data_IF_798524167828
#
_entry.id   IF_798524167828
#
_cell.length_a   1.000
_cell.length_b   1.000
_cell.length_c   1.000
_cell.angle_alpha   90.00
_cell.angle_beta   90.00
_cell.angle_gamma   90.00
#
_symmetry.space_group_name_H-M   'P 1'
#
loop_
_entity.id
_entity.type
_entity.pdbx_description
1 polymer ?
#
# COMPACT_ATOMS: atom_id res chain seq x y z
N UNK A 1 -67.31 -140.24 -64.94
CA UNK A 1 -68.21 -140.29 -64.78
C UNK A 1 -68.51 -138.85 -65.53
N UNK A 2 -67.99 -137.85 -64.15
CA UNK A 2 -68.76 -136.30 -64.24
C UNK A 2 -67.40 -135.75 -65.43
N UNK A 3 -66.53 -135.76 -65.42
CA UNK A 3 -65.95 -135.45 -67.11
C UNK A 3 -66.77 -135.25 -68.43
N UNK A 4 -67.49 -136.72 -68.74
CA UNK A 4 -67.66 -137.22 -69.46
C UNK A 4 -69.29 -136.04 -69.75
N UNK A 5 -69.87 -136.22 -68.84
CA UNK A 5 -70.60 -135.51 -68.92
C UNK A 5 -71.04 -133.58 -68.87
N UNK A 6 -69.74 -133.15 -68.24
CA UNK A 6 -69.76 -132.01 -68.55
C UNK A 6 -69.30 -131.77 -70.41
N UNK A 7 -68.42 -132.36 -70.60
CA UNK A 7 -68.11 -132.58 -72.41
C UNK A 7 -69.05 -132.65 -72.97
N UNK A 8 -70.11 -133.61 -73.06
CA UNK A 8 -70.95 -134.27 -73.81
C UNK A 8 -72.26 -133.11 -73.71
N UNK A 9 -72.14 -132.30 -72.43
CA UNK A 9 -73.25 -131.05 -72.25
C UNK A 9 -73.08 -129.95 -73.09
N UNK A 10 -71.44 -129.61 -73.09
CA UNK A 10 -71.07 -128.27 -73.44
C UNK A 10 -70.68 -128.35 -75.17
N UNK A 11 -70.34 -130.15 -75.61
CA UNK A 11 -70.30 -130.28 -77.54
C UNK A 11 -71.91 -130.08 -77.93
N UNK A 12 -72.63 -130.77 -77.14
CA UNK A 12 -74.26 -130.70 -77.38
C UNK A 12 -74.56 -128.81 -77.48
N UNK A 13 -74.37 -128.21 -76.60
CA UNK A 13 -75.09 -126.68 -76.30
C UNK A 13 -73.83 -125.96 -77.48
N UNK A 14 -72.93 -126.76 -78.16
CA UNK A 14 -71.60 -125.70 -78.88
C UNK A 14 -72.23 -126.44 -80.26
N UNK A 15 -72.75 -127.40 -80.16
CA UNK A 15 -73.61 -128.02 -81.75
C UNK A 15 -74.80 -127.38 -81.92
N UNK A 16 -75.50 -126.89 -80.89
CA UNK A 16 -76.62 -126.20 -81.10
C UNK A 16 -76.91 -124.39 -80.90
N UNK A 17 -75.13 -124.27 -81.46
CA UNK A 17 -74.48 -122.62 -81.66
C UNK A 17 -74.55 -121.94 -80.25
N UNK A 18 -74.87 -122.38 -79.20
CA UNK A 18 -75.00 -121.83 -77.98
C UNK A 18 -73.92 -122.03 -76.92
N UNK A 19 -73.18 -120.98 -76.40
CA UNK A 19 -71.74 -120.81 -75.87
C UNK A 19 -71.81 -121.77 -74.43
N UNK A 20 -71.33 -122.67 -74.28
CA UNK A 20 -71.61 -123.31 -72.82
C UNK A 20 -70.93 -122.52 -71.80
N UNK A 21 -71.28 -121.95 -71.23
CA UNK A 21 -71.12 -121.28 -70.05
C UNK A 21 -71.55 -121.75 -68.55
N UNK A 22 -70.49 -121.51 -67.65
CA UNK A 22 -70.59 -122.54 -66.12
C UNK A 22 -72.25 -123.25 -65.75
N UNK A 23 -73.07 -121.66 -66.09
CA UNK A 23 -74.52 -122.21 -65.39
C UNK A 23 -75.42 -123.08 -66.42
N UNK A 24 -75.18 -122.68 -67.65
CA UNK A 24 -75.68 -123.72 -68.94
C UNK A 24 -75.66 -125.14 -68.70
N UNK A 25 -74.48 -125.17 -68.85
CA UNK A 25 -73.50 -126.37 -68.16
C UNK A 25 -74.04 -127.35 -66.75
N UNK A 26 -74.20 -126.51 -65.97
CA UNK A 26 -74.46 -127.28 -64.51
C UNK A 26 -76.17 -126.88 -64.34
N UNK A 27 -76.75 -126.42 -65.52
CA UNK A 27 -78.25 -126.68 -65.63
C UNK A 27 -78.47 -127.88 -65.98
N UNK A 28 -77.84 -128.22 -67.12
CA UNK A 28 -78.03 -129.35 -68.05
C UNK A 28 -77.40 -130.66 -66.83
N UNK A 29 -76.66 -130.81 -66.47
CA UNK A 29 -75.75 -131.81 -65.50
C UNK A 29 -75.81 -132.24 -64.15
N UNK A 30 -76.59 -130.60 -63.58
CA UNK A 30 -76.97 -130.95 -61.86
C UNK A 30 -75.54 -130.72 -61.28
N UNK A 31 -74.49 -130.94 -61.39
CA UNK A 31 -73.20 -130.89 -60.85
C UNK A 31 -73.09 -129.77 -60.06
N UNK A 32 -71.94 -129.81 -59.32
CA UNK A 32 -71.54 -128.13 -58.26
C UNK A 32 -70.90 -127.48 -59.16
N UNK A 33 -70.54 -126.24 -58.86
CA UNK A 33 -70.17 -125.28 -59.49
C UNK A 33 -68.60 -125.35 -59.93
N UNK A 34 -68.11 -125.55 -58.50
CA UNK A 34 -66.55 -125.90 -58.25
C UNK A 34 -66.11 -127.19 -59.71
N UNK A 35 -66.85 -128.50 -59.83
CA UNK A 35 -66.51 -129.56 -60.70
C UNK A 35 -66.60 -128.74 -62.30
N UNK A 36 -67.76 -128.36 -62.29
CA UNK A 36 -68.10 -127.77 -63.82
C UNK A 36 -66.98 -126.85 -63.89
N UNK A 37 -66.78 -125.92 -63.31
CA UNK A 37 -65.84 -124.88 -63.86
C UNK A 37 -64.11 -125.30 -64.37
N UNK A 38 -64.26 -126.29 -63.48
CA UNK A 38 -62.95 -127.12 -63.51
C UNK A 38 -62.53 -127.68 -65.05
N UNK A 39 -63.61 -128.75 -65.16
CA UNK A 39 -64.27 -129.90 -66.25
C UNK A 39 -64.13 -128.62 -67.30
N UNK A 40 -65.15 -127.49 -67.69
CA UNK A 40 -65.18 -126.78 -68.35
C UNK A 40 -64.20 -125.62 -68.94
N UNK A 41 -63.03 -125.39 -67.91
CA UNK A 41 -62.03 -124.41 -68.55
C UNK A 41 -61.46 -125.79 -69.54
N UNK A 42 -60.83 -126.98 -68.90
CA UNK A 42 -60.05 -127.79 -69.74
C UNK A 42 -60.56 -128.05 -70.78
N UNK A 43 -62.25 -128.24 -71.31
CA UNK A 43 -62.52 -128.64 -72.40
C UNK A 43 -62.71 -127.14 -73.53
N UNK A 44 -62.44 -125.92 -73.26
CA UNK A 44 -62.02 -125.09 -73.77
C UNK A 44 -60.81 -124.58 -74.11
N UNK A 45 -59.58 -125.12 -73.08
CA UNK A 45 -58.36 -125.38 -74.01
C UNK A 45 -58.19 -126.20 -74.68
N UNK A 46 -58.90 -127.56 -74.92
CA UNK A 46 -58.85 -128.44 -75.67
C UNK A 46 -59.76 -128.04 -77.67
N UNK A 47 -60.36 -127.08 -77.43
CA UNK A 47 -61.02 -126.84 -78.86
C UNK A 47 -59.91 -126.25 -79.60
N UNK A 48 -58.73 -125.40 -79.46
CA UNK A 48 -57.92 -124.78 -80.43
C UNK A 48 -57.18 -126.07 -81.60
N UNK A 49 -56.52 -126.90 -80.33
CA UNK A 49 -56.05 -127.97 -81.13
C UNK A 49 -56.99 -128.86 -82.19
N UNK A 50 -58.28 -129.05 -81.88
CA UNK A 50 -59.61 -129.52 -83.28
C UNK A 50 -59.96 -128.37 -84.09
N UNK A 51 -59.12 -127.21 -83.97
CA UNK A 51 -59.38 -126.36 -85.20
C UNK A 51 -57.97 -126.09 -86.04
N UNK A 52 -57.66 -126.60 -86.37
CA UNK A 52 -55.91 -126.38 -87.30
C UNK A 52 -56.70 -126.53 -88.46
N UNK A 53 -57.06 -125.80 -89.65
CA UNK A 53 -56.78 -126.19 -90.85
C UNK A 53 -55.74 -126.73 -91.70
N UNK A 54 -55.97 -127.72 -92.13
CA UNK A 54 -55.27 -128.62 -93.10
C UNK A 54 -54.99 -127.49 -94.16
N UNK A 55 -53.79 -127.82 -94.36
CA UNK A 55 -53.22 -127.24 -95.58
C UNK A 55 -53.68 -127.84 -97.16
N UNK A 56 -54.64 -128.39 -97.03
CA UNK A 56 -55.28 -128.86 -98.01
C UNK A 56 -55.48 -127.84 -99.48
N UNK A 57 -54.20 -128.26 -100.58
CA UNK A 57 -54.47 -127.36 -102.02
C UNK A 57 -56.15 -127.48 -102.31
N UNK A 58 -56.57 -126.25 -102.65
CA UNK A 58 -57.78 -126.37 -103.20
C UNK A 58 -57.76 -126.42 -104.22
N UNK A 59 -57.88 -127.57 -104.26
CA UNK A 59 -58.33 -128.18 -105.38
C UNK A 59 -59.80 -128.69 -105.73
N UNK A 60 -60.69 -127.39 -105.85
CA UNK A 60 -62.03 -128.23 -106.34
C UNK A 60 -62.43 -128.93 -107.04
N UNK A 61 -63.44 -129.89 -106.73
CA UNK A 61 -63.29 -131.08 -107.61
C UNK A 61 -64.43 -130.69 -109.19
N UNK A 62 -64.06 -130.89 -109.82
CA UNK A 62 -64.84 -130.48 -111.46
C UNK A 62 -64.85 -129.83 -112.34
N UNK A 63 -63.45 -128.49 -112.10
CA UNK A 63 -62.93 -127.98 -113.45
C UNK A 63 -61.92 -127.98 -113.55
N UNK A 64 -60.94 -127.80 -114.96
CA UNK A 64 -60.05 -128.01 -115.65
C UNK A 64 -58.94 -127.76 -114.61
N UNK A 65 -57.67 -128.44 -114.59
CA UNK A 65 -56.54 -127.84 -113.79
C UNK A 65 -56.07 -126.60 -113.92
N UNK A 66 -56.49 -126.25 -115.39
CA UNK A 66 -55.46 -125.06 -115.55
C UNK A 66 -56.60 -123.59 -114.78
N UNK A 67 -58.07 -123.83 -114.61
CA UNK A 67 -58.83 -122.93 -113.92
C UNK A 67 -58.85 -122.99 -112.63
N UNK A 68 -58.57 -123.75 -112.27
CA UNK A 68 -57.90 -124.21 -110.49
C UNK A 68 -56.61 -123.05 -110.14
N UNK A 69 -55.15 -123.46 -111.24
CA UNK A 69 -54.55 -122.46 -110.52
C UNK A 69 -54.73 -121.46 -110.95
N UNK A 70 -55.80 -120.62 -111.69
CA UNK A 70 -55.82 -119.71 -112.02
C UNK A 70 -56.47 -118.71 -110.95
N UNK A 71 -57.46 -119.74 -110.30
CA UNK A 71 -58.42 -119.02 -109.22
C UNK A 71 -57.46 -119.15 -108.12
N UNK A 72 -56.66 -120.08 -107.57
CA UNK A 72 -55.87 -119.74 -106.73
C UNK A 72 -54.73 -118.97 -106.74
N UNK A 73 -54.16 -118.22 -107.95
CA UNK A 73 -53.39 -117.31 -108.35
C UNK A 73 -54.68 -116.11 -107.88
N UNK A 74 -55.32 -115.81 -108.64
CA UNK A 74 -56.51 -114.87 -107.60
C UNK A 74 -57.05 -114.53 -106.56
N UNK A 75 -57.09 -115.72 -105.77
CA UNK A 75 -57.48 -115.84 -104.44
C UNK A 75 -55.95 -115.40 -104.03
N UNK A 76 -54.82 -116.16 -103.91
CA UNK A 76 -53.43 -115.52 -103.33
C UNK A 76 -53.11 -113.79 -103.81
N UNK A 77 -53.36 -113.39 -104.89
CA UNK A 77 -53.26 -112.28 -105.41
C UNK A 77 -54.50 -111.19 -104.28
N UNK A 78 -55.48 -111.93 -104.09
CA UNK A 78 -56.44 -110.46 -103.60
C UNK A 78 -56.20 -110.92 -101.90
N UNK A 79 -55.32 -112.21 -101.40
CA UNK A 79 -54.66 -112.01 -99.89
C UNK A 79 -53.68 -111.04 -99.74
N UNK A 80 -52.29 -111.20 -100.95
CA UNK A 80 -51.67 -110.29 -101.07
C UNK A 80 -52.16 -109.07 -100.60
N UNK A 81 -52.78 -108.61 -101.96
CA UNK A 81 -53.47 -107.22 -101.89
C UNK A 81 -54.38 -106.92 -100.56
N UNK A 82 -55.29 -107.68 -99.99
CA UNK A 82 -55.50 -107.48 -98.80
C UNK A 82 -55.15 -106.89 -97.88
N UNK A 83 -53.52 -107.93 -97.46
CA UNK A 83 -52.64 -108.01 -96.24
C UNK A 83 -51.31 -106.80 -96.56
N UNK A 84 -51.54 -106.19 -97.92
CA UNK A 84 -50.62 -105.32 -98.44
C UNK A 84 -51.31 -103.56 -97.88
N UNK A 85 -52.83 -103.33 -98.06
CA UNK A 85 -53.56 -102.61 -97.62
C UNK A 85 -53.55 -102.57 -96.19
N UNK A 86 -54.20 -103.84 -95.52
CA UNK A 86 -54.27 -103.41 -94.13
C UNK A 86 -52.51 -103.37 -93.55
N UNK A 87 -51.31 -103.74 -94.02
CA UNK A 87 -50.07 -103.24 -93.70
C UNK A 87 -49.73 -102.05 -94.06
N UNK A 88 -50.36 -101.21 -94.67
CA UNK A 88 -50.48 -99.54 -95.55
C UNK A 88 -50.89 -99.10 -94.29
N UNK A 89 -52.74 -99.64 -94.32
CA UNK A 89 -53.51 -98.99 -93.10
C UNK A 89 -52.92 -99.28 -91.25
N UNK A 90 -52.29 -100.05 -91.00
CA UNK A 90 -51.45 -100.57 -89.70
C UNK A 90 -50.41 -99.19 -89.64
N UNK A 91 -49.61 -98.99 -90.72
CA UNK A 91 -48.75 -97.87 -91.20
C UNK A 91 -48.67 -96.96 -91.04
N UNK A 92 -49.71 -96.19 -91.11
CA UNK A 92 -50.88 -94.57 -91.23
C UNK A 92 -51.58 -94.69 -89.91
N UNK A 93 -52.10 -95.77 -89.60
CA UNK A 93 -52.51 -95.59 -88.02
C UNK A 93 -51.53 -95.38 -86.73
N UNK A 94 -50.92 -96.22 -86.95
CA UNK A 94 -49.58 -96.33 -86.38
C UNK A 94 -48.69 -95.12 -86.30
N UNK A 95 -48.77 -93.89 -87.44
CA UNK A 95 -47.96 -92.98 -87.50
C UNK A 95 -49.15 -92.12 -86.98
N UNK A 96 -50.11 -92.12 -87.43
CA UNK A 96 -51.18 -90.97 -86.65
C UNK A 96 -51.08 -90.97 -84.99
N UNK A 97 -51.27 -92.70 -84.51
CA UNK A 97 -50.99 -92.52 -83.28
C UNK A 97 -50.01 -91.89 -82.62
N UNK A 98 -48.62 -92.27 -82.99
CA UNK A 98 -47.27 -91.48 -82.65
C UNK A 98 -46.91 -90.06 -83.02
N UNK A 99 -47.49 -89.27 -83.68
CA UNK A 99 -47.68 -88.14 -84.11
C UNK A 99 -48.67 -87.67 -83.03
N UNK A 100 -50.01 -87.66 -82.98
CA UNK A 100 -50.80 -87.82 -81.42
C UNK A 100 -49.89 -87.77 -80.49
N UNK A 101 -49.49 -89.40 -80.24
CA UNK A 101 -48.15 -89.23 -79.28
C UNK A 101 -47.10 -87.83 -78.54
N UNK A 102 -46.92 -87.72 -79.88
CA UNK A 102 -45.47 -86.53 -79.80
C UNK A 102 -46.16 -85.51 -79.73
N UNK A 103 -46.97 -84.91 -80.22
CA UNK A 103 -48.05 -83.67 -79.63
C UNK A 103 -48.21 -83.91 -78.36
N UNK A 104 -48.56 -84.63 -77.75
CA UNK A 104 -49.00 -84.74 -76.84
C UNK A 104 -47.77 -84.72 -75.28
N UNK A 105 -47.01 -85.48 -75.99
CA UNK A 105 -45.45 -85.58 -75.05
C UNK A 105 -44.62 -83.82 -75.13
N UNK A 106 -44.95 -83.42 -76.21
CA UNK A 106 -44.35 -82.27 -76.00
C UNK A 106 -45.26 -81.20 -75.50
N UNK A 107 -46.53 -81.17 -76.01
CA UNK A 107 -47.53 -79.94 -74.72
C UNK A 107 -47.50 -80.57 -73.35
N UNK A 108 -47.05 -81.17 -72.96
CA UNK A 108 -46.61 -81.86 -71.87
C UNK A 108 -45.23 -81.77 -71.16
N UNK A 109 -44.36 -81.27 -71.74
CA UNK A 109 -43.25 -81.21 -71.81
C UNK A 109 -43.05 -79.42 -71.57
N UNK A 110 -43.34 -78.47 -72.93
CA UNK A 110 -43.99 -77.26 -72.61
C UNK A 110 -45.07 -76.83 -71.30
N UNK A 111 -45.72 -77.57 -70.63
CA UNK A 111 -46.15 -77.56 -69.55
C UNK A 111 -45.31 -77.67 -68.55
N UNK A 112 -44.78 -78.83 -68.43
CA UNK A 112 -43.78 -79.24 -67.39
C UNK A 112 -42.61 -77.83 -67.32
N UNK A 113 -42.17 -77.34 -68.28
CA UNK A 113 -41.21 -76.15 -68.45
C UNK A 113 -41.98 -74.66 -67.98
N UNK A 114 -43.04 -74.66 -68.48
CA UNK A 114 -43.84 -73.25 -68.04
C UNK A 114 -44.13 -73.64 -66.47
N UNK A 115 -44.62 -74.40 -65.76
CA UNK A 115 -44.31 -75.11 -64.64
C UNK A 115 -43.17 -74.49 -63.58
N UNK A 116 -42.11 -75.10 -64.45
CA UNK A 116 -40.79 -74.95 -63.55
C UNK A 116 -40.19 -73.84 -63.60
N UNK A 117 -40.47 -72.53 -64.36
CA UNK A 117 -40.12 -71.41 -65.13
C UNK A 117 -41.14 -70.20 -63.99
N UNK A 118 -41.89 -70.57 -63.57
CA UNK A 118 -43.28 -69.96 -62.71
C UNK A 118 -42.87 -70.09 -61.40
N UNK A 119 -42.38 -71.62 -61.25
CA UNK A 119 -41.49 -71.84 -59.85
C UNK A 119 -40.22 -71.64 -59.02
N UNK A 120 -39.26 -71.00 -60.51
CA UNK A 120 -38.02 -70.45 -60.40
C UNK A 120 -38.65 -68.77 -60.24
N UNK A 121 -39.80 -68.20 -61.08
CA UNK A 121 -39.76 -66.40 -61.06
C UNK A 121 -40.01 -66.41 -59.39
N UNK A 122 -41.06 -67.53 -59.48
CA UNK A 122 -42.08 -66.91 -57.55
C UNK A 122 -40.86 -67.14 -56.60
N UNK A 123 -40.31 -68.28 -56.04
CA UNK A 123 -39.05 -68.24 -55.06
C UNK A 123 -37.91 -67.08 -55.77
N UNK A 124 -37.46 -66.50 -56.69
CA UNK A 124 -36.87 -65.40 -57.01
C UNK A 124 -37.71 -63.94 -56.41
N UNK A 125 -39.16 -63.82 -56.59
CA UNK A 125 -39.81 -62.85 -56.36
C UNK A 125 -39.71 -62.97 -54.64
N UNK A 126 -40.05 -64.08 -54.46
CA UNK A 126 -39.89 -64.56 -52.76
C UNK A 126 -38.80 -63.84 -52.33
N UNK A 127 -37.77 -64.24 -52.60
CA UNK A 127 -36.62 -63.81 -52.08
C UNK A 127 -36.48 -62.53 -52.06
N UNK A 128 -36.70 -61.69 -53.26
CA UNK A 128 -36.66 -60.30 -53.44
C UNK A 128 -37.36 -59.11 -52.26
N UNK A 129 -38.81 -60.12 -52.02
CA UNK A 129 -39.69 -59.17 -51.59
C UNK A 129 -39.12 -59.61 -50.12
N UNK A 130 -38.50 -60.59 -49.65
CA UNK A 130 -37.99 -61.14 -48.40
C UNK A 130 -36.77 -59.42 -48.10
N UNK A 131 -36.00 -59.65 -48.77
CA UNK A 131 -34.37 -58.75 -48.89
C UNK A 131 -35.52 -57.25 -48.45
N UNK A 132 -36.12 -56.75 -49.29
CA UNK A 132 -36.75 -55.33 -49.26
C UNK A 132 -37.20 -55.82 -48.03
N UNK A 133 -38.11 -56.23 -47.50
CA UNK A 133 -38.56 -56.29 -45.91
C UNK A 133 -38.01 -55.97 -45.12
N UNK A 134 -36.66 -56.77 -45.22
CA UNK A 134 -35.36 -56.77 -44.40
C UNK A 134 -34.96 -55.25 -44.43
N UNK A 135 -34.47 -54.76 -45.41
CA UNK A 135 -34.22 -53.32 -45.86
C UNK A 135 -34.39 -52.31 -44.85
N UNK A 136 -36.49 -52.88 -45.19
CA UNK A 136 -37.58 -51.42 -45.02
C UNK A 136 -37.98 -51.64 -43.60
N UNK A 137 -37.83 -52.75 -42.61
CA UNK A 137 -36.99 -52.70 -41.16
C UNK A 137 -36.14 -52.39 -40.41
N UNK A 138 -34.49 -52.23 -41.07
CA UNK A 138 -33.25 -51.47 -41.09
C UNK A 138 -33.93 -49.93 -41.20
N UNK A 139 -34.36 -49.75 -42.21
CA UNK A 139 -34.21 -48.15 -42.24
C UNK A 139 -35.30 -47.51 -41.63
N UNK A 140 -36.54 -48.57 -40.86
CA UNK A 140 -37.41 -48.25 -39.96
C UNK A 140 -36.67 -47.46 -38.41
N UNK A 141 -35.69 -48.83 -38.38
CA UNK A 141 -35.14 -48.55 -36.96
C UNK A 141 -34.01 -47.73 -37.24
N UNK A 142 -33.50 -47.11 -38.36
CA UNK A 142 -32.52 -46.03 -38.88
C UNK A 142 -33.29 -44.58 -38.18
N UNK A 143 -34.34 -44.98 -38.97
CA UNK A 143 -35.32 -43.50 -38.78
C UNK A 143 -36.21 -43.14 -37.16
N UNK A 144 -35.69 -44.39 -36.45
CA UNK A 144 -36.14 -44.15 -35.21
C UNK A 144 -35.21 -43.87 -34.25
N UNK A 145 -33.69 -44.37 -35.00
CA UNK A 145 -32.60 -43.66 -33.90
C UNK A 145 -32.25 -42.06 -33.97
N UNK A 146 -32.83 -41.74 -35.51
CA UNK A 146 -32.25 -40.73 -36.27
C UNK A 146 -33.10 -40.08 -35.33
N UNK A 147 -34.43 -40.09 -35.42
CA UNK A 147 -36.04 -39.24 -34.11
C UNK A 147 -35.14 -39.07 -32.99
N UNK A 148 -34.65 -39.92 -32.11
CA UNK A 148 -34.08 -39.97 -31.04
C UNK A 148 -32.85 -38.97 -30.82
N UNK A 149 -31.78 -39.33 -31.74
CA UNK A 149 -30.47 -38.03 -31.84
C UNK A 149 -31.53 -37.00 -31.97
N UNK A 150 -32.38 -36.65 -32.83
CA UNK A 150 -32.93 -35.06 -33.11
C UNK A 150 -33.13 -34.39 -31.65
N UNK A 151 -34.09 -35.62 -31.31
CA UNK A 151 -34.50 -34.78 -29.89
C UNK A 151 -33.83 -34.75 -28.66
N UNK A 152 -32.98 -35.79 -28.58
CA UNK A 152 -31.85 -34.97 -27.68
C UNK A 152 -31.01 -34.27 -28.36
N UNK A 153 -30.60 -33.90 -29.13
CA UNK A 153 -29.99 -32.63 -29.60
C UNK A 153 -30.63 -31.85 -29.96
N UNK A 154 -31.88 -31.61 -29.93
CA UNK A 154 -32.97 -30.34 -29.39
C UNK A 154 -32.89 -29.80 -27.96
N UNK A 155 -32.73 -30.98 -27.32
CA UNK A 155 -32.79 -30.51 -25.66
C UNK A 155 -31.52 -30.22 -25.34
N UNK A 156 -29.93 -30.50 -26.09
CA UNK A 156 -29.20 -30.69 -25.62
C UNK A 156 -28.42 -28.73 -25.80
N UNK A 157 -29.05 -28.41 -27.38
CA UNK A 157 -29.05 -27.08 -27.55
C UNK A 157 -30.11 -26.13 -27.11
N UNK A 158 -31.50 -26.46 -26.60
CA UNK A 158 -31.88 -25.57 -25.39
C UNK A 158 -31.24 -25.13 -24.46
N UNK A 159 -30.64 -26.44 -23.58
CA UNK A 159 -29.56 -26.24 -22.34
C UNK A 159 -28.72 -24.91 -23.09
N UNK A 160 -27.81 -25.21 -23.86
CA UNK A 160 -27.05 -24.62 -24.58
C UNK A 160 -27.30 -22.94 -24.56
N UNK A 161 -28.35 -22.59 -25.62
CA UNK A 161 -29.05 -20.98 -25.34
C UNK A 161 -29.28 -20.70 -23.98
N UNK A 162 -29.92 -21.21 -23.26
CA UNK A 162 -30.28 -20.96 -21.94
C UNK A 162 -28.90 -20.66 -21.04
N UNK A 163 -27.70 -21.57 -21.29
CA UNK A 163 -26.69 -21.12 -20.45
C UNK A 163 -25.95 -19.99 -21.06
N UNK A 164 -25.92 -19.72 -22.33
CA UNK A 164 -25.21 -18.57 -23.18
C UNK A 164 -26.34 -17.38 -22.91
N UNK A 165 -27.50 -17.23 -22.25
CA UNK A 165 -28.40 -16.28 -22.31
C UNK A 165 -27.95 -15.84 -21.02
N UNK A 166 -27.74 -17.06 -19.85
CA UNK A 166 -27.37 -16.61 -18.62
C UNK A 166 -25.95 -15.86 -18.97
N UNK A 167 -25.26 -16.49 -19.13
CA UNK A 167 -23.23 -15.85 -19.39
C UNK A 167 -23.37 -14.64 -20.08
N UNK A 168 -24.68 -14.13 -21.12
CA UNK A 168 -24.54 -12.75 -21.69
C UNK A 168 -24.99 -11.57 -20.75
N UNK A 169 -25.79 -12.15 -19.74
CA UNK A 169 -26.77 -11.40 -19.04
C UNK A 169 -25.65 -11.45 -17.76
N UNK A 170 -24.62 -12.33 -17.10
CA UNK A 170 -23.27 -12.01 -16.26
C UNK A 170 -22.43 -11.16 -17.04
N UNK A 171 -22.24 -11.52 -17.93
CA UNK A 171 -21.32 -10.38 -18.50
C UNK A 171 -21.58 -8.85 -18.82
N UNK A 172 -23.14 -8.31 -18.94
CA UNK A 172 -23.78 -7.51 -18.78
C UNK A 172 -23.70 -6.98 -17.04
N UNK A 173 -23.88 -7.51 -16.44
CA UNK A 173 -23.68 -7.11 -15.33
C UNK A 173 -22.40 -6.76 -14.35
N UNK A 174 -21.08 -7.77 -14.64
CA UNK A 174 -19.78 -7.63 -14.84
C UNK A 174 -19.23 -6.77 -15.52
N UNK A 175 -19.76 -5.60 -16.79
CA UNK A 175 -19.18 -4.58 -17.27
C UNK A 175 -19.81 -3.83 -16.55
N UNK A 176 -21.11 -4.01 -16.03
CA UNK A 176 -21.59 -2.41 -14.96
C UNK A 176 -21.26 -2.57 -13.89
N UNK A 177 -20.48 -2.94 -13.56
CA UNK A 177 -20.43 -3.73 -12.00
C UNK A 177 -18.74 -2.93 -12.16
N UNK A 178 -18.38 -3.30 -13.40
CA UNK A 178 -16.52 -2.69 -13.02
C UNK A 178 -16.91 -0.95 -13.74
N UNK A 179 -17.62 -0.88 -14.71
CA UNK A 179 -17.87 0.56 -15.15
C UNK A 179 -17.95 1.51 -13.78
N UNK A 180 -19.24 1.20 -13.03
CA UNK A 180 -19.25 1.43 -11.56
C UNK A 180 -18.27 1.83 -10.37
N UNK A 181 -17.30 0.42 -10.79
CA UNK A 181 -16.04 0.34 -9.56
C UNK A 181 -15.28 1.86 -10.28
N UNK A 182 -14.61 1.73 -11.36
CA UNK A 182 -14.10 2.61 -12.71
C UNK A 182 -14.60 4.06 -12.17
N UNK A 183 -15.59 4.06 -11.87
CA UNK A 183 -16.11 6.05 -11.95
C UNK A 183 -15.77 6.23 -10.45
N UNK A 184 -16.42 5.26 -9.16
CA UNK A 184 -15.91 5.44 -7.73
C UNK A 184 -14.96 5.49 -7.60
N UNK A 185 -14.02 4.84 -8.01
CA UNK A 185 -12.33 5.04 -7.99
C UNK A 185 -11.83 6.51 -8.66
N UNK A 186 -11.90 6.47 -9.89
CA UNK A 186 -11.77 8.04 -10.44
C UNK A 186 -12.81 9.18 -9.08
N UNK A 187 -13.66 9.13 -8.82
CA UNK A 187 -13.92 9.81 -7.79
C UNK A 187 -13.37 10.33 -6.92
N UNK A 188 -12.79 9.01 -6.15
CA UNK A 188 -11.84 9.13 -4.96
C UNK A 188 -10.71 9.89 -5.51
N UNK A 189 -10.37 9.43 -5.88
CA UNK A 189 -8.79 10.23 -6.73
C UNK A 189 -8.89 11.53 -6.60
N UNK A 190 -10.10 11.97 -7.55
CA UNK A 190 -10.77 13.61 -7.95
C UNK A 190 -10.39 14.48 -6.32
N UNK A 191 -11.06 13.64 -5.30
CA UNK A 191 -11.31 14.15 -4.11
C UNK A 191 -10.27 13.85 -3.25
N UNK A 192 -9.17 13.33 -3.20
CA UNK A 192 -7.90 13.21 -2.44
C UNK A 192 -7.15 13.86 -3.03
N UNK A 193 -6.93 13.99 -5.20
CA UNK A 193 -6.28 15.53 -4.76
C UNK A 193 -7.12 16.66 -4.77
N UNK A 194 -8.36 16.65 -4.41
CA UNK A 194 -9.00 18.25 -4.02
C UNK A 194 -7.91 18.25 -2.56
N UNK A 195 -8.21 17.01 -1.64
CA UNK A 195 -7.62 17.71 -0.42
C UNK A 195 -6.46 17.70 0.12
N UNK A 196 -5.50 17.38 -0.70
CA UNK A 196 -3.92 17.39 -1.11
C UNK A 196 -3.96 18.66 -1.64
N UNK A 197 -4.64 19.24 -2.12
CA UNK A 197 -4.28 20.25 -2.90
C UNK A 197 -5.08 21.21 -1.67
N UNK A 198 -5.56 21.48 -0.80
CA UNK A 198 -6.05 22.06 0.42
C UNK A 198 -5.01 22.00 1.42
N UNK A 199 -4.33 21.27 1.50
CA UNK A 199 -3.77 20.47 2.84
C UNK A 199 -2.23 21.44 2.54
N UNK A 200 -1.99 21.42 1.18
CA UNK A 200 -0.68 22.34 0.61
C UNK A 200 -1.22 23.27 0.77
N UNK A 201 -2.17 23.89 0.20
CA UNK A 201 -2.47 25.66 0.32
C UNK A 201 -2.95 25.91 1.36
N UNK A 202 -2.76 24.76 2.87
CA UNK A 202 -2.72 25.20 3.93
C UNK A 202 -1.51 25.69 4.88
N UNK A 203 -0.37 24.49 4.33
CA UNK A 203 0.68 24.92 4.56
C UNK A 203 1.70 25.90 4.06
N UNK A 204 1.25 26.19 3.07
CA UNK A 204 1.88 27.13 2.35
C UNK A 204 1.49 28.45 2.97
N UNK A 205 0.05 28.94 3.36
CA UNK A 205 -0.32 29.54 4.30
C UNK A 205 0.82 29.75 5.99
N UNK A 206 0.53 28.50 6.07
CA UNK A 206 1.58 28.79 7.55
C UNK A 206 2.87 29.15 7.15
N UNK A 207 3.47 28.32 6.18
CA UNK A 207 4.73 28.72 5.96
C UNK A 207 5.31 30.02 5.37
N UNK A 208 4.29 30.91 5.21
CA UNK A 208 4.27 32.11 4.65
C UNK A 208 4.09 33.51 6.00
N UNK A 209 3.31 32.36 6.92
CA UNK A 209 3.54 33.10 7.98
C UNK A 209 4.37 33.04 8.95
N UNK A 210 5.00 31.81 9.17
CA UNK A 210 6.46 31.48 9.72
C UNK A 210 7.65 32.37 9.49
N UNK A 211 7.83 32.37 8.04
CA UNK A 211 8.46 32.96 7.39
C UNK A 211 8.49 34.35 7.70
N UNK A 212 7.34 35.35 7.72
CA UNK A 212 7.00 37.04 7.84
C UNK A 212 7.21 37.12 9.35
N UNK A 213 6.81 35.92 10.25
CA UNK A 213 7.17 36.25 11.69
C UNK A 213 8.60 36.06 12.17
N UNK A 214 9.51 35.42 11.32
CA UNK A 214 10.52 35.22 11.78
C UNK A 214 11.60 36.54 10.60
N UNK A 215 10.98 36.92 9.76
CA UNK A 215 11.58 38.28 9.22
C UNK A 215 11.25 39.41 10.36
N UNK A 216 10.24 39.82 11.06
CA UNK A 216 9.92 40.57 11.64
C UNK A 216 10.73 40.04 13.33
N UNK A 217 10.54 39.02 13.27
CA UNK A 217 11.54 38.79 14.89
C UNK A 217 13.23 39.45 14.63
N UNK A 218 13.88 39.09 12.90
CA UNK A 218 15.12 39.17 13.03
C UNK A 218 15.49 41.26 12.74
N UNK A 219 14.12 41.90 12.28
CA UNK A 219 14.09 43.15 12.44
C UNK A 219 14.52 43.39 13.92
N UNK A 220 13.43 43.19 14.52
CA UNK A 220 13.36 43.53 15.90
C UNK A 220 14.79 43.24 16.74
N UNK A 221 15.36 42.24 16.60
CA UNK A 221 16.67 41.30 16.64
C UNK A 221 17.51 42.49 16.11
N UNK A 222 17.57 43.04 15.18
CA UNK A 222 18.57 44.26 14.54
C UNK A 222 18.39 45.46 15.20
N UNK A 223 17.17 46.08 15.41
CA UNK A 223 16.77 46.92 16.31
C UNK A 223 17.24 47.24 17.88
N UNK A 224 17.40 46.79 17.85
CA UNK A 224 17.20 45.93 20.06
C UNK A 224 18.84 45.87 19.51
N UNK A 225 20.01 45.38 18.76
CA UNK A 225 21.02 45.35 18.33
C UNK A 225 21.70 46.59 18.33
N UNK A 226 21.16 47.07 17.49
CA UNK A 226 21.64 48.55 17.20
C UNK A 226 21.48 49.35 18.35
N UNK A 227 20.33 49.04 19.30
CA UNK A 227 19.89 50.43 20.44
C UNK A 227 21.09 50.00 21.81
N UNK A 228 21.14 48.57 21.89
CA UNK A 228 22.33 48.22 22.75
C UNK A 228 23.61 48.99 22.46
N UNK A 229 23.98 48.70 21.11
CA UNK A 229 25.40 49.07 20.75
C UNK A 229 25.58 50.51 20.92
N UNK A 230 24.59 51.40 20.85
CA UNK A 230 24.58 52.86 21.10
C UNK A 230 24.71 53.31 22.62
N UNK A 231 23.64 52.49 22.93
CA UNK A 231 23.82 52.34 24.72
C UNK A 231 25.12 52.10 25.18
N UNK A 232 26.01 51.24 24.64
CA UNK A 232 27.06 50.49 25.13
C UNK A 232 28.20 52.11 24.59
N UNK A 233 28.01 52.71 23.47
CA UNK A 233 28.84 53.56 22.65
C UNK A 233 28.75 54.58 24.61
N UNK A 234 27.51 55.21 24.51
CA UNK A 234 26.57 55.95 25.53
C UNK A 234 28.08 56.03 26.72
N UNK A 235 27.59 55.13 27.30
CA UNK A 235 28.28 54.16 28.70
C UNK A 235 29.68 54.62 28.72
N UNK A 236 30.15 53.93 27.73
CA UNK A 236 31.54 54.07 27.40
C UNK A 236 32.21 55.70 27.31
N UNK A 237 31.50 56.39 26.47
CA UNK A 237 31.87 57.81 26.89
C UNK A 237 31.63 58.77 28.15
N UNK A 238 30.52 58.07 28.61
CA UNK A 238 30.18 58.59 30.20
C UNK A 238 31.32 58.44 31.20
N UNK A 239 31.68 56.89 30.93
CA UNK A 239 32.95 56.26 31.97
C UNK A 239 34.27 57.06 31.78
N UNK A 240 34.45 57.24 30.10
CA UNK A 240 35.79 57.74 30.02
C UNK A 240 35.93 59.64 30.35
N UNK A 241 34.57 60.14 30.44
CA UNK A 241 34.77 61.56 31.36
C UNK A 241 34.61 61.46 32.32
N UNK A 242 34.42 60.18 33.26
CA UNK A 242 34.46 60.22 34.34
C UNK A 242 35.58 59.78 35.20
N UNK A 243 36.48 58.95 33.85
CA UNK A 243 37.77 58.97 34.43
C UNK A 243 39.02 60.07 34.38
N UNK A 244 38.52 60.83 32.96
CA UNK A 244 39.49 62.08 33.16
C UNK A 244 39.06 63.14 34.50
N UNK A 245 37.55 63.21 34.87
CA UNK A 245 37.33 63.90 35.83
C UNK A 245 38.27 63.46 37.73
N UNK A 246 38.69 62.65 37.18
CA UNK A 246 39.14 61.19 38.62
C UNK A 246 40.23 61.71 38.48
N UNK A 247 41.47 61.98 36.98
CA UNK A 247 42.78 62.25 36.92
C UNK A 247 42.59 63.77 37.29
N UNK A 248 42.02 64.41 36.63
CA UNK A 248 41.97 65.68 37.25
C UNK A 248 42.02 65.83 38.87
N UNK A 249 41.16 65.32 39.23
CA UNK A 249 40.56 65.11 40.96
C UNK A 249 42.37 64.81 41.53
N UNK A 250 42.71 63.96 41.37
CA UNK A 250 43.83 63.35 41.97
C UNK A 250 45.05 63.84 41.72
N UNK A 251 45.08 64.77 40.03
CA UNK A 251 46.02 65.92 40.04
C UNK A 251 46.34 66.75 40.99
N UNK A 252 44.81 67.49 40.95
CA UNK A 252 44.31 68.71 42.33
C UNK A 252 44.44 68.27 43.45
N UNK A 253 44.32 67.06 44.19
CA UNK A 253 44.46 66.29 45.14
C UNK A 253 46.45 66.50 45.37
N UNK A 254 46.91 66.24 44.28
CA UNK A 254 48.71 66.01 45.05
C UNK A 254 48.80 67.37 44.82
N UNK A 255 48.44 68.19 43.97
CA UNK A 255 49.17 69.74 44.06
C UNK A 255 48.41 70.43 45.40
N UNK A 256 47.46 70.37 45.74
CA UNK A 256 47.07 71.06 47.25
C UNK A 256 48.06 70.28 48.24
N UNK A 257 47.97 68.31 48.40
CA UNK A 257 48.82 68.28 49.40
C UNK A 257 50.15 68.85 49.45
N UNK A 258 51.15 68.80 48.31
CA UNK A 258 52.18 69.27 48.20
C UNK A 258 51.97 71.22 48.52
N UNK A 259 51.18 71.66 48.49
CA UNK A 259 50.91 72.88 48.78
C UNK A 259 50.77 72.89 50.40
N UNK A 260 50.04 71.86 50.95
CA UNK A 260 50.04 72.00 52.39
C UNK A 260 51.60 71.62 53.00
N UNK A 261 52.16 70.98 52.38
CA UNK A 261 54.31 70.30 52.30
C UNK A 261 54.44 71.62 52.82
N UNK A 262 54.69 72.50 51.48
CA UNK A 262 54.81 73.69 51.79
C UNK A 262 54.66 74.73 53.11
N UNK A 263 53.36 75.05 53.30
CA UNK A 263 52.84 75.84 54.48
C UNK A 263 53.02 74.88 55.52
N UNK A 264 53.26 73.91 56.07
CA UNK A 264 53.70 73.26 57.22
C UNK A 264 55.18 73.60 57.21
N UNK A 265 55.86 73.50 56.48
CA UNK A 265 57.33 73.60 56.39
C UNK A 265 57.49 75.18 56.55
N UNK A 266 56.62 75.95 55.71
CA UNK A 266 57.03 77.51 56.06
C UNK A 266 56.68 77.67 57.54
N UNK A 267 55.41 77.02 58.10
CA UNK A 267 55.26 77.15 59.51
C UNK A 267 56.30 76.66 60.33
N UNK A 268 56.47 75.89 59.93
CA UNK A 268 57.81 75.01 61.30
C UNK A 268 59.09 76.19 61.07
N UNK A 269 59.26 76.37 60.19
CA UNK A 269 60.07 77.74 59.84
C UNK A 269 59.71 78.87 60.91
N UNK A 270 58.55 79.71 60.36
CA UNK A 270 58.18 80.93 61.35
C UNK A 270 58.42 80.12 62.88
N UNK A 271 57.91 79.00 63.06
CA UNK A 271 58.06 79.21 64.64
C UNK A 271 59.09 78.82 65.40
N UNK A 272 59.65 78.27 64.54
CA UNK A 272 61.23 78.32 64.73
C UNK A 272 61.92 79.87 65.45
N UNK A 273 61.63 80.61 64.01
CA UNK A 273 62.11 81.87 63.97
C UNK A 273 61.36 82.98 64.81
N UNK A 274 60.11 82.38 65.22
CA UNK A 274 59.57 83.44 66.62
C UNK A 274 60.21 82.60 67.83
N UNK A 275 60.10 81.63 67.99
CA UNK A 275 61.04 80.89 69.13
C UNK A 275 62.15 81.52 69.44
N UNK A 276 63.05 81.68 68.09
CA UNK A 276 63.94 82.31 68.62
C UNK A 276 64.18 83.92 68.79
N UNK A 277 63.50 84.72 68.04
CA UNK A 277 62.82 85.98 68.28
C UNK A 277 62.61 86.33 69.98
N UNK A 278 61.52 85.15 70.11
CA UNK A 278 61.11 85.21 71.60
C UNK A 278 62.13 85.50 73.24
N UNK A 279 63.09 84.01 72.51
CA UNK A 279 64.18 84.09 73.08
C UNK A 279 65.25 85.22 73.40
N UNK A 280 65.72 85.93 72.19
CA UNK A 280 66.47 87.19 72.02
C UNK A 280 65.72 88.08 73.03
N UNK A 281 64.44 88.50 72.60
CA UNK A 281 63.25 89.34 73.28
C UNK A 281 63.44 88.99 74.86
N UNK A 282 63.67 87.82 75.31
CA UNK A 282 63.44 88.08 76.82
C UNK A 282 65.36 88.06 77.21
N UNK A 283 66.29 87.66 76.19
CA UNK A 283 67.75 87.97 76.72
C UNK A 283 67.76 89.43 76.64
N UNK A 284 67.19 90.15 75.72
CA UNK A 284 67.36 91.96 75.55
C UNK A 284 66.26 92.32 76.81
N UNK A 285 65.18 91.67 77.53
CA UNK A 285 64.49 92.27 78.87
C UNK A 285 65.89 92.01 80.40
N UNK A 286 65.70 91.06 80.30
CA UNK A 286 66.73 90.37 81.08
C UNK A 286 68.10 91.47 80.62
N UNK A 287 68.91 91.59 79.91
CA UNK A 287 69.99 92.94 80.02
C UNK A 287 68.92 94.33 80.34
N UNK A 288 68.16 94.66 80.10
CA UNK A 288 67.46 95.26 80.21
C UNK A 288 67.10 95.83 81.67
N UNK A 289 66.55 94.94 82.61
CA UNK A 289 66.32 94.59 83.87
C UNK A 289 67.62 94.38 84.28
N UNK A 290 68.98 94.28 84.37
CA UNK A 290 70.01 94.58 85.11
C UNK A 290 70.79 95.80 85.01
N UNK A 291 70.28 96.17 83.93
CA UNK A 291 70.66 97.82 83.47
C UNK A 291 70.24 98.43 84.16
N UNK A 292 68.39 98.16 84.85
CA UNK A 292 67.66 99.29 85.48
C UNK A 292 68.34 99.03 86.98
N UNK A 293 68.22 97.92 87.38
CA UNK A 293 69.21 97.60 88.60
C UNK A 293 70.12 98.35 88.75
N UNK A 294 71.44 98.25 88.20
CA UNK A 294 72.61 98.84 87.89
C UNK A 294 72.24 100.21 88.39
N UNK A 295 71.27 101.15 87.55
CA UNK A 295 70.94 102.21 87.92
C UNK A 295 70.05 102.78 89.17
N UNK A 296 69.38 101.65 89.62
CA UNK A 296 68.84 102.22 90.55
C UNK A 296 69.89 102.19 91.94
N UNK A 297 70.97 101.59 91.86
CA UNK A 297 71.93 100.68 92.95
C UNK A 297 72.57 102.59 92.61
N UNK A 298 73.20 102.52 91.47
CA UNK A 298 73.39 103.97 91.57
C UNK A 298 72.64 105.61 91.47
N UNK A 299 71.59 105.34 91.35
CA UNK A 299 70.79 106.59 92.41
C UNK A 299 70.47 106.23 93.62
N UNK A 300 70.65 105.51 94.17
CA UNK A 300 70.85 104.84 95.90
C UNK A 300 72.41 105.42 96.29
N UNK A 301 73.45 105.20 95.75
CA UNK A 301 74.69 106.26 96.29
C UNK A 301 74.55 107.49 95.87
N UNK A 302 73.97 108.07 94.66
CA UNK A 302 73.78 109.64 94.52
C UNK A 302 73.21 109.95 96.01
N UNK A 303 71.85 109.54 96.19
CA UNK A 303 71.18 110.13 97.10
C UNK A 303 72.06 109.73 98.43
N UNK A 304 72.82 108.63 98.61
CA UNK A 304 73.61 108.83 99.73
C UNK A 304 74.49 109.63 99.79
N UNK A 305 75.03 109.78 99.24
CA UNK A 305 76.41 111.08 98.38
C UNK A 305 75.71 112.41 98.68
N UNK A 306 74.88 112.72 98.79
CA UNK A 306 73.78 114.03 98.66
C UNK A 306 73.45 114.27 100.33
N UNK A 307 73.01 113.42 100.53
CA UNK A 307 72.92 113.51 101.92
C UNK A 307 74.13 113.47 102.90
N UNK A 308 75.39 112.51 102.44
CA UNK A 308 76.27 113.02 103.61
C UNK A 308 76.84 114.57 102.86
N UNK A 309 76.70 115.15 101.61
CA UNK A 309 76.93 116.28 101.61
C UNK A 309 76.10 117.50 101.88
N UNK A 310 74.89 117.31 102.58
CA UNK A 310 73.59 118.11 102.87
C UNK A 310 74.12 118.27 104.75
N UNK A 311 74.56 117.15 105.15
CA UNK A 311 74.89 117.20 106.37
C UNK A 311 75.89 117.66 106.74
N UNK A 312 76.72 117.68 105.58
CA UNK A 312 78.56 118.19 106.14
C UNK A 312 77.82 120.33 105.94
N UNK A 313 77.26 120.39 105.06
CA UNK A 313 76.80 121.69 104.92
C UNK A 313 75.91 122.46 105.94
N UNK A 314 75.01 121.31 106.73
CA UNK A 314 74.71 121.57 107.78
C UNK A 314 75.37 122.14 109.13
N UNK A 315 76.39 121.12 109.31
CA UNK A 315 77.56 121.66 110.54
C UNK A 315 78.09 122.60 110.32
N UNK A 316 78.60 123.07 108.78
CA UNK A 316 79.33 124.16 108.35
C UNK A 316 78.29 125.46 108.73
N UNK A 317 77.04 125.44 108.47
CA UNK A 317 76.61 126.56 108.93
C UNK A 317 76.51 126.76 110.56
N UNK A 318 76.19 125.40 111.36
CA UNK A 318 76.28 125.55 112.90
C UNK A 318 77.50 126.31 112.92
N UNK A 319 78.84 125.83 112.82
CA UNK A 319 79.91 126.85 113.53
C UNK A 319 79.88 128.00 113.25
N UNK A 320 79.23 128.50 111.68
CA UNK A 320 79.29 129.79 111.06
C UNK A 320 78.33 130.72 112.28
N UNK A 321 77.29 129.94 112.50
CA UNK A 321 76.14 130.94 113.24
C UNK A 321 76.89 131.33 115.08
N UNK A 322 77.76 130.18 115.46
CA UNK A 322 78.25 130.55 116.68
C UNK A 322 79.28 131.51 116.49
N UNK A 323 80.39 131.36 116.17
CA UNK A 323 81.45 132.67 115.33
C UNK A 323 80.39 133.83 115.14
N UNK A 324 79.50 134.17 114.70
CA UNK A 324 78.64 135.38 114.50
C UNK A 324 78.24 135.69 116.08
N UNK A 325 77.38 135.13 116.84
CA UNK A 325 77.18 135.19 118.17
C UNK A 325 78.26 135.75 119.08
N UNK A 326 79.75 134.62 119.25
CA UNK A 326 80.92 135.23 119.78
C UNK A 326 81.17 136.88 119.43
N UNK A 327 80.96 137.24 118.53
CA UNK A 327 81.69 138.67 117.66
C UNK A 327 80.45 139.60 118.68
N UNK A 328 78.97 139.18 118.48
CA UNK A 328 78.39 140.21 118.39
C UNK A 328 78.22 140.98 120.23
N UNK A 329 78.83 139.40 121.07
CA UNK A 329 78.95 139.78 122.49
C UNK A 329 80.12 140.58 122.74
N UNK A 330 81.47 140.55 122.17
CA UNK A 330 82.16 141.19 122.26
C UNK A 330 82.30 142.49 121.87
N UNK A 331 81.58 143.16 120.59
CA UNK A 331 81.31 144.24 120.45
C UNK A 331 80.29 144.91 121.63
N UNK A 332 79.21 144.45 122.12
CA UNK A 332 78.75 144.74 123.32
C UNK A 332 79.34 145.35 124.36
N UNK A 333 80.43 144.26 124.88
CA UNK A 333 81.38 144.59 126.01
C UNK A 333 81.88 145.73 125.66
N UNK A 334 82.66 145.93 124.46
CA UNK A 334 83.45 146.91 124.11
C UNK A 334 82.81 148.30 124.19
N UNK A 335 81.66 148.33 124.02
CA UNK A 335 80.73 149.95 123.90
C UNK A 335 80.16 150.14 125.18
N UNK A 336 80.29 149.38 126.38
CA UNK A 336 80.11 149.47 127.75
C UNK A 336 81.36 150.30 128.38
N UNK A 337 82.31 148.96 127.95
CA UNK A 337 83.94 150.29 128.46
C UNK A 337 84.34 151.67 127.86
N UNK A 338 83.79 151.80 126.42
CA UNK A 338 84.40 153.28 125.96
C UNK A 338 82.95 154.21 126.74
N UNK A 339 82.00 153.72 127.35
CA UNK A 339 80.78 154.33 127.86
C UNK A 339 81.39 155.20 129.41
N UNK A 340 82.55 154.33 129.98
CA UNK A 340 82.79 154.15 131.60
C UNK A 340 84.08 155.50 131.28
N UNK A 341 84.81 154.82 130.05
CA UNK A 341 86.31 155.99 129.92
C UNK A 341 85.60 157.05 129.89
N UNK A 342 84.28 157.48 128.78
CA UNK A 342 83.80 159.07 128.79
C UNK A 342 83.67 159.56 130.19
N UNK A 343 82.90 158.87 131.01
CA UNK A 343 82.18 159.03 132.36
C UNK A 343 83.19 159.46 133.02
N UNK A 344 84.20 158.56 133.42
CA UNK A 344 86.15 159.36 133.95
C UNK A 344 86.38 160.25 133.62
N UNK A 345 86.78 160.58 132.37
CA UNK A 345 87.00 162.02 131.73
C UNK A 345 86.29 163.35 132.11
N UNK A 346 85.33 163.07 131.88
CA UNK A 346 84.12 163.95 132.08
C UNK A 346 84.41 164.46 133.89
N UNK A 347 84.50 163.37 134.62
CA UNK A 347 84.70 163.72 136.11
C UNK A 347 85.91 164.40 136.30
N UNK A 348 87.32 163.88 135.70
CA UNK A 348 88.44 164.09 135.81
C UNK A 348 88.51 165.78 135.94
N UNK A 349 88.03 166.54 134.75
CA UNK A 349 87.57 168.05 133.95
C UNK A 349 87.20 168.57 134.89
N UNK A 350 85.62 167.72 135.97
CA UNK A 350 85.43 168.78 137.05
C UNK A 350 86.20 168.96 138.24
N UNK A 351 86.87 168.08 138.46
CA UNK A 351 87.59 168.05 139.45
C UNK A 351 88.89 168.97 139.35
N UNK A 352 89.55 168.82 138.10
CA UNK A 352 90.15 170.15 137.43
C UNK A 352 90.03 171.61 137.99
N UNK A 353 88.94 171.94 137.26
CA UNK A 353 88.33 173.38 137.51
C UNK A 353 87.80 173.79 139.20
N UNK A 354 87.91 172.46 140.05
CA UNK A 354 87.58 173.09 141.16
C UNK A 354 89.12 173.02 142.06
N UNK A 355 90.37 172.54 141.61
CA UNK A 355 91.45 172.82 142.12
C UNK A 355 91.84 174.15 141.35
N UNK A 356 91.31 174.60 140.46
CA UNK A 356 91.55 176.19 140.19
C UNK A 356 90.65 177.21 140.46
N UNK A 357 89.76 176.50 141.19
CA UNK A 357 88.40 177.98 142.00
C UNK A 357 89.44 177.82 143.51
N UNK A 358 90.06 177.06 143.92
CA UNK A 358 90.16 177.19 144.86
C UNK A 358 91.65 178.06 145.25
N UNK A 359 92.61 177.53 144.43
CA UNK A 359 93.67 178.23 144.15
C UNK A 359 93.62 179.72 143.83
N UNK A 360 92.60 180.02 143.25
CA UNK A 360 92.51 181.54 142.69
C UNK A 360 91.55 182.70 144.12
N UNK A 361 91.60 182.13 145.38
CA UNK A 361 91.00 183.03 146.13
C UNK A 361 92.03 182.86 147.79
N UNK A 362 92.34 183.65 148.71
CA UNK A 362 91.90 185.58 148.53
C UNK A 362 90.90 186.09 148.28
#
# INVERSE_FOLDING_TARGET
MEKELVFTSAESLLMRGEQPTIQSVMAATGLQYDIVEIQLRQWWKAIPEKISFNDDVIALPGLPEALGTAFGRIWHQAVEEAETRLRADSRTLNHATEEVRKLSEESLKESHNRISYLEITSRELKAKFEDTRIHSRSLEAELSVLKTAIAVEATSRKKEEHLRAKLENDLVHLRKAHEDAKRTFEQRIKEDQRHALDQISKSEADARYYRTASEKLRDDAGSKETLLTKKTHDLQSEIARHEVRIDTQHTLIRSQDEELKNLKQSSQIQSRDMASKSSALLAGDNKAKRLEHKRKEQDGEIKRLNQKALNSATEWGRRENLMRNESRSVQEELQRAQLKVVNLEKRSISQDEEIRRIKSKL
#
